data_IF_783589611882
#
_entry.id   IF_783589611882
#
_cell.length_a   1.000
_cell.length_b   1.000
_cell.length_c   1.000
_cell.angle_alpha   90.00
_cell.angle_beta   90.00
_cell.angle_gamma   90.00
#
_symmetry.space_group_name_H-M   'P 1'
#
loop_
_entity.id
_entity.type
_entity.pdbx_description
1 polymer ?
#
# COMPACT_ATOMS: atom_id res chain seq x y z
N UNK A 1 8.06 55.88 28.10
CA UNK A 1 7.11 55.06 27.89
C UNK A 1 7.06 54.48 26.59
N UNK A 2 7.30 54.95 25.65
CA UNK A 2 7.50 54.51 23.69
C UNK A 2 8.70 52.91 23.97
N UNK A 3 9.42 53.51 25.11
CA UNK A 3 10.86 51.89 24.63
C UNK A 3 10.01 50.69 25.34
N UNK A 4 9.14 50.80 26.53
CA UNK A 4 8.26 49.67 27.37
C UNK A 4 7.39 49.06 26.60
N UNK A 5 6.65 49.95 25.80
CA UNK A 5 5.60 49.59 24.77
C UNK A 5 6.13 48.93 23.60
N UNK A 6 7.00 49.30 23.10
CA UNK A 6 8.08 48.39 22.20
C UNK A 6 8.92 47.50 22.52
N UNK A 7 9.09 47.21 23.85
CA UNK A 7 9.46 45.75 24.51
C UNK A 7 8.28 45.09 24.60
N UNK A 8 7.33 44.96 24.87
CA UNK A 8 6.01 44.55 25.11
C UNK A 8 5.22 44.21 23.53
N UNK A 9 5.21 44.41 22.75
CA UNK A 9 5.06 44.60 21.78
C UNK A 9 6.07 43.61 20.67
N UNK A 10 7.19 43.57 21.14
CA UNK A 10 7.89 42.43 20.58
C UNK A 10 7.88 41.46 21.36
N UNK A 11 7.88 41.27 22.55
CA UNK A 11 7.15 39.73 23.15
C UNK A 11 6.11 39.12 22.58
N UNK A 12 5.22 39.85 22.52
CA UNK A 12 4.17 39.53 21.87
C UNK A 12 4.26 38.95 20.73
N UNK A 13 4.64 39.51 19.73
CA UNK A 13 5.23 39.55 18.38
C UNK A 13 5.97 37.80 18.46
N UNK A 14 7.15 37.83 19.25
CA UNK A 14 7.64 36.47 19.35
C UNK A 14 6.92 35.43 19.68
N UNK A 15 6.16 35.85 21.04
CA UNK A 15 5.00 34.62 21.42
C UNK A 15 3.94 34.32 19.94
N UNK A 16 3.62 35.32 18.99
CA UNK A 16 2.88 34.68 17.94
C UNK A 16 3.25 33.94 17.21
N UNK A 17 4.83 34.23 17.34
CA UNK A 17 5.87 33.59 16.25
C UNK A 17 5.89 32.10 16.92
N UNK A 18 6.03 32.01 17.86
CA UNK A 18 5.99 30.48 18.28
C UNK A 18 4.95 29.94 18.23
N UNK A 19 3.87 30.67 18.91
CA UNK A 19 2.55 29.74 18.61
C UNK A 19 2.21 29.18 16.84
N UNK A 20 2.54 30.15 15.91
CA UNK A 20 2.45 30.01 14.60
C UNK A 20 3.31 28.94 14.25
N UNK A 21 4.49 28.89 14.46
CA UNK A 21 5.15 27.66 13.96
C UNK A 21 4.74 26.67 14.47
N UNK A 22 4.40 26.54 16.29
CA UNK A 22 3.58 24.99 16.75
C UNK A 22 2.37 25.03 16.03
N UNK A 23 1.94 25.49 15.61
CA UNK A 23 0.91 25.19 14.52
C UNK A 23 1.22 24.52 13.07
N UNK A 24 2.05 25.41 12.90
CA UNK A 24 2.36 24.83 11.65
C UNK A 24 3.20 23.09 11.40
N UNK A 25 3.62 22.71 12.80
CA UNK A 25 4.48 21.51 13.05
C UNK A 25 3.27 20.81 13.14
N UNK A 26 1.86 21.21 14.13
CA UNK A 26 0.95 20.40 14.25
C UNK A 26 0.32 19.88 12.96
N UNK A 27 -0.09 20.83 12.30
CA UNK A 27 -0.78 20.89 11.06
C UNK A 27 0.27 19.47 10.09
N UNK A 28 1.52 19.97 10.03
CA UNK A 28 2.21 18.79 9.34
C UNK A 28 2.18 17.81 9.67
N UNK A 29 2.45 17.63 11.28
CA UNK A 29 1.99 16.29 11.85
C UNK A 29 0.52 15.08 11.53
N UNK A 30 -0.32 16.38 11.08
CA UNK A 30 -1.53 15.65 10.50
C UNK A 30 -1.83 15.05 9.64
N UNK A 31 -1.26 15.98 8.71
CA UNK A 31 -1.33 15.97 7.32
C UNK A 31 -0.38 14.42 6.42
N UNK A 32 0.94 14.12 7.85
CA UNK A 32 1.67 13.08 7.64
C UNK A 32 0.89 11.83 7.00
N UNK A 33 -0.29 11.95 8.15
CA UNK A 33 -1.24 10.81 8.20
C UNK A 33 -1.57 10.35 6.91
N UNK A 34 -2.21 11.33 6.34
CA UNK A 34 -3.24 11.73 5.27
C UNK A 34 -2.54 10.95 4.08
N UNK A 35 -0.99 10.67 4.21
CA UNK A 35 -0.14 9.82 3.28
C UNK A 35 -0.39 8.39 3.30
N UNK A 36 -1.36 7.82 4.39
CA UNK A 36 -1.48 6.70 4.28
C UNK A 36 -2.94 6.13 3.99
N UNK A 37 -3.98 6.70 3.49
CA UNK A 37 -5.16 6.76 3.29
C UNK A 37 -5.54 5.32 2.29
N UNK A 38 -4.57 4.37 1.90
CA UNK A 38 -4.67 3.80 1.25
C UNK A 38 -5.50 2.30 2.02
N UNK A 39 -5.98 2.19 1.74
CA UNK A 39 -6.91 0.75 2.65
C UNK A 39 -6.62 -0.01 1.58
N UNK A 40 -5.58 -1.34 1.97
CA UNK A 40 -6.36 -2.44 1.10
C UNK A 40 -7.20 -3.47 1.45
N UNK A 41 -8.09 -4.51 1.09
CA UNK A 41 -9.49 -4.95 1.55
C UNK A 41 -8.96 -6.41 0.88
N UNK A 42 -9.37 -7.25 1.79
CA UNK A 42 -8.36 -8.63 1.24
C UNK A 42 -9.99 -9.18 0.51
N UNK A 43 -9.54 -9.85 -0.65
CA UNK A 43 -10.46 -10.71 -1.36
C UNK A 43 -10.63 -12.43 -1.33
N UNK A 44 -9.45 -12.92 -1.84
CA UNK A 44 -9.31 -14.69 -2.12
C UNK A 44 -7.42 -14.78 -1.64
N UNK A 45 -7.19 -15.62 -1.39
CA UNK A 45 -6.45 -16.49 -0.64
C UNK A 45 -5.89 -17.98 -1.24
N UNK A 46 -4.85 -18.23 -1.70
CA UNK A 46 -4.81 -19.56 -1.89
C UNK A 46 -3.25 -19.91 -1.31
N UNK A 47 -3.49 -21.14 -0.86
CA UNK A 47 -2.28 -21.79 -0.04
C UNK A 47 -1.36 -22.34 -0.62
N UNK A 48 0.02 -22.85 -0.49
CA UNK A 48 0.96 -23.42 -1.34
C UNK A 48 0.57 -24.82 -1.15
N UNK A 49 1.04 -26.14 -1.90
CA UNK A 49 0.56 -27.20 -1.36
C UNK A 49 1.17 -27.44 -0.13
N UNK A 50 2.44 -27.46 0.01
CA UNK A 50 2.84 -27.33 1.76
C UNK A 50 2.52 -26.29 2.89
N UNK A 51 1.49 -25.59 2.70
CA UNK A 51 1.15 -24.65 3.41
C UNK A 51 2.71 -23.98 4.21
N UNK A 52 3.32 -23.47 3.30
CA UNK A 52 4.46 -22.62 3.50
C UNK A 52 4.37 -20.88 3.32
N UNK A 53 3.42 -21.00 1.96
CA UNK A 53 3.20 -19.58 1.47
C UNK A 53 1.45 -19.53 1.24
N UNK A 54 1.08 -18.17 1.00
CA UNK A 54 -0.30 -17.87 0.10
C UNK A 54 0.24 -16.91 -1.09
N UNK A 55 -0.79 -17.33 -1.60
CA UNK A 55 -0.87 -15.66 -2.61
C UNK A 55 -2.14 -15.43 -1.85
N UNK A 56 -2.52 -14.17 -2.12
CA UNK A 56 -3.19 -13.11 -1.57
C UNK A 56 -4.07 -12.16 -2.28
N UNK A 57 -4.95 -12.28 -3.12
CA UNK A 57 -6.02 -11.07 -3.82
C UNK A 57 -6.16 -10.23 -2.96
N UNK A 58 -6.57 -9.04 -3.47
CA UNK A 58 -7.28 -7.69 -2.49
C UNK A 58 -6.98 -6.56 -3.10
N UNK A 59 -8.16 -5.89 -3.12
CA UNK A 59 -8.10 -4.62 -3.52
C UNK A 59 -7.56 -3.53 -3.15
N UNK A 60 -7.03 -2.55 -3.72
CA UNK A 60 -6.69 -1.23 -2.60
C UNK A 60 -6.98 0.24 -4.05
N UNK A 61 -7.80 0.51 -2.79
CA UNK A 61 -8.57 1.76 -2.41
C UNK A 61 -7.90 2.84 -1.82
N UNK A 62 -7.94 4.03 -2.25
CA UNK A 62 -6.99 5.09 -1.89
C UNK A 62 -7.97 6.58 -1.90
N UNK A 63 -9.02 6.30 -2.18
CA UNK A 63 -10.28 7.34 -1.91
C UNK A 63 -11.00 7.28 -3.01
N UNK A 64 -11.51 8.30 -2.98
CA UNK A 64 -12.97 8.60 -4.35
C UNK A 64 -12.51 9.06 -5.42
N UNK A 65 -11.28 9.24 -5.65
CA UNK A 65 -10.85 10.03 -6.88
C UNK A 65 -9.73 9.39 -7.46
N UNK A 66 -9.53 7.87 -6.62
CA UNK A 66 -8.46 7.37 -7.49
C UNK A 66 -9.13 6.26 -8.10
N UNK A 67 -8.99 4.88 -9.02
CA UNK A 67 -9.01 3.99 -9.47
C UNK A 67 -8.96 2.73 -8.83
N UNK A 68 -9.72 2.21 -8.16
CA UNK A 68 -9.40 0.88 -7.54
C UNK A 68 -8.59 -0.76 -8.17
N UNK A 69 -7.80 -0.71 -7.64
CA UNK A 69 -6.78 -1.72 -8.31
C UNK A 69 -6.59 -3.08 -7.45
N UNK A 70 -6.88 -4.17 -8.31
CA UNK A 70 -6.43 -5.41 -7.93
C UNK A 70 -5.33 -5.79 -8.29
N UNK A 71 -4.92 -6.37 -6.86
CA UNK A 71 -3.20 -6.56 -6.43
C UNK A 71 -3.47 -7.78 -6.34
N UNK A 72 -1.94 -8.09 -6.39
CA UNK A 72 -1.49 -10.05 -5.39
C UNK A 72 -0.50 -10.08 -4.88
N UNK A 73 0.03 -10.88 -3.46
CA UNK A 73 1.03 -10.81 -3.09
C UNK A 73 1.23 -12.12 -2.89
N UNK A 74 2.56 -12.22 -2.48
CA UNK A 74 2.99 -14.01 -1.56
C UNK A 74 3.06 -13.35 -0.23
N UNK A 75 2.82 -13.82 0.79
CA UNK A 75 2.62 -13.90 1.97
C UNK A 75 3.40 -15.73 2.66
N UNK A 76 3.95 -15.22 3.89
CA UNK A 76 4.33 -16.74 4.63
C UNK A 76 2.44 -17.08 5.25
N UNK A 77 2.50 -17.99 5.02
CA UNK A 77 1.01 -19.08 5.36
C UNK A 77 0.51 -18.46 6.37
N UNK A 78 1.11 -18.41 7.88
CA UNK A 78 0.67 -17.56 9.22
C UNK A 78 0.93 -16.18 9.08
N UNK A 79 1.06 -15.56 8.42
CA UNK A 79 1.16 -13.60 8.30
C UNK A 79 -0.36 -13.19 8.09
N UNK A 80 -0.52 -12.57 8.64
CA UNK A 80 -1.51 -12.03 8.86
C UNK A 80 -1.53 -10.90 7.55
N UNK A 81 -2.41 -10.63 6.85
CA UNK A 81 -2.65 -9.89 5.51
C UNK A 81 -2.43 -8.12 6.32
N UNK A 82 -2.08 -7.82 5.73
CA UNK A 82 -1.63 -6.12 6.19
C UNK A 82 -1.52 -4.98 4.72
N UNK A 83 -1.27 -4.01 5.48
CA UNK A 83 -1.19 -2.71 3.95
C UNK A 83 -0.06 -2.55 3.72
N UNK A 84 0.63 -3.07 4.05
CA UNK A 84 2.44 -3.31 3.90
C UNK A 84 2.99 -4.33 3.09
N UNK A 85 1.97 -5.09 2.75
CA UNK A 85 2.89 -6.37 1.94
C UNK A 85 2.91 -6.00 0.58
N UNK A 86 3.69 -6.12 0.14
CA UNK A 86 4.83 -6.12 -1.32
C UNK A 86 3.79 -6.93 -2.42
N UNK A 87 3.32 -6.43 -3.51
CA UNK A 87 2.88 -6.89 -4.71
C UNK A 87 3.60 -6.84 -5.60
N UNK A 88 3.15 -7.99 -6.49
CA UNK A 88 3.92 -8.72 -7.43
C UNK A 88 3.21 -8.67 -8.76
N UNK A 89 2.11 -8.28 -9.10
CA UNK A 89 0.99 -8.28 -9.58
C UNK A 89 -0.24 -7.15 -9.07
N UNK A 90 -0.82 -6.20 -10.14
CA UNK A 90 -1.66 -5.33 -10.39
C UNK A 90 -2.35 -4.89 -11.97
N UNK A 91 -3.18 -4.45 -11.40
CA UNK A 91 -4.95 -4.31 -12.35
C UNK A 91 -5.26 -3.30 -12.07
N UNK A 92 -6.14 -2.73 -13.08
CA UNK A 92 -7.07 -1.96 -12.37
C UNK A 92 -8.46 -2.75 -12.99
N UNK A 93 -9.34 -2.27 -11.56
CA UNK A 93 -10.90 -2.81 -11.54
C UNK A 93 -10.76 -3.25 -10.12
N UNK A 94 -11.90 -3.87 -9.97
CA UNK A 94 -12.01 -4.28 -8.59
C UNK A 94 -11.78 -6.01 -8.76
N UNK A 95 -11.30 -6.49 -7.50
CA UNK A 95 -11.26 -8.20 -7.47
C UNK A 95 -12.28 -8.62 -8.12
N UNK A 96 -13.50 -8.30 -7.51
CA UNK A 96 -15.12 -8.84 -8.04
C UNK A 96 -15.00 -9.16 -9.48
N UNK A 97 -14.55 -8.24 -10.80
CA UNK A 97 -14.10 -7.76 -11.83
C UNK A 97 -13.49 -8.40 -12.32
N UNK A 98 -12.06 -8.22 -11.70
CA UNK A 98 -10.96 -8.91 -12.70
C UNK A 98 -9.82 -9.61 -11.98
N UNK A 99 -10.05 -10.31 -10.85
CA UNK A 99 -9.49 -11.24 -9.71
C UNK A 99 -9.27 -12.32 -10.70
N UNK A 100 -7.71 -12.42 -11.49
CA UNK A 100 -7.20 -14.00 -11.79
C UNK A 100 -7.51 -15.27 -11.03
N UNK A 101 -8.01 -16.17 -11.42
CA UNK A 101 -7.85 -17.50 -10.76
C UNK A 101 -6.22 -18.05 -10.61
N UNK A 102 -6.30 -18.81 -9.80
CA UNK A 102 -4.32 -18.99 -9.38
C UNK A 102 -4.52 -20.26 -9.14
N UNK A 103 -3.38 -21.28 -9.06
CA UNK A 103 -2.62 -23.02 -9.48
C UNK A 103 -1.10 -22.42 -9.06
N UNK A 104 -1.19 -23.15 -7.66
CA UNK A 104 0.22 -23.91 -7.15
C UNK A 104 0.68 -24.74 -7.56
N UNK A 105 1.66 -24.88 -8.88
CA UNK A 105 2.06 -26.03 -9.08
C UNK A 105 2.97 -26.94 -8.33
N UNK A 106 3.73 -26.04 -7.82
CA UNK A 106 4.35 -26.87 -6.26
C UNK A 106 4.51 -25.78 -5.53
N UNK A 107 5.46 -25.75 -4.57
CA UNK A 107 5.81 -24.85 -3.65
C UNK A 107 6.64 -23.83 -3.88
N UNK A 108 7.24 -23.43 -5.54
CA UNK A 108 8.15 -22.23 -6.30
C UNK A 108 7.33 -22.23 -7.18
N UNK A 109 6.10 -22.70 -7.56
CA UNK A 109 5.45 -22.54 -8.95
C UNK A 109 4.58 -21.85 -9.35
N UNK A 110 4.37 -20.76 -9.49
CA UNK A 110 2.55 -20.30 -9.39
C UNK A 110 2.16 -19.88 -11.13
N UNK A 111 0.79 -20.33 -11.51
CA UNK A 111 0.28 -19.92 -12.45
C UNK A 111 -0.96 -18.77 -12.22
N UNK A 112 -0.77 -17.93 -12.91
CA UNK A 112 -2.06 -17.45 -13.02
C UNK A 112 -2.71 -17.07 -14.16
N UNK A 113 -3.89 -16.95 -14.16
CA UNK A 113 -4.88 -18.10 -15.07
C UNK A 113 -5.13 -16.50 -15.48
N UNK A 114 -4.46 -15.20 -15.91
CA UNK A 114 -4.76 -13.99 -16.70
C UNK A 114 -3.28 -13.94 -17.99
N UNK A 115 -4.25 -13.60 -19.10
CA UNK A 115 -3.07 -13.16 -20.08
C UNK A 115 -2.62 -11.70 -20.11
N UNK A 116 -1.00 -11.90 -19.89
CA UNK A 116 -0.49 -10.21 -19.59
C UNK A 116 -0.91 -9.88 -20.90
N UNK A 117 -1.60 -8.26 -21.05
CA UNK A 117 -1.76 -7.72 -22.23
C UNK A 117 -0.74 -6.05 -22.68
N UNK A 118 -0.13 -6.35 -21.32
CA UNK A 118 0.44 -4.52 -20.92
C UNK A 118 -0.51 -3.96 -20.69
N UNK A 119 -1.34 -4.04 -20.19
CA UNK A 119 -2.58 -3.21 -19.77
C UNK A 119 -2.45 -3.07 -18.18
N UNK A 120 -1.58 -4.14 -17.72
CA UNK A 120 -1.39 -4.60 -15.83
C UNK A 120 -0.46 -3.41 -15.45
N UNK A 121 -0.59 -2.66 -14.45
CA UNK A 121 -0.07 -1.92 -13.93
C UNK A 121 1.65 -2.59 -13.31
N UNK A 122 1.32 -3.36 -13.02
CA UNK A 122 2.69 -4.64 -12.74
C UNK A 122 2.61 -5.75 -12.78
N UNK A 123 3.56 -6.59 -13.38
CA UNK A 123 3.41 -8.14 -13.51
C UNK A 123 4.87 -8.54 -13.88
N UNK A 124 4.73 -9.42 -12.62
CA UNK A 124 6.46 -9.71 -12.14
C UNK A 124 7.00 -10.91 -12.59
N UNK A 125 7.62 -11.80 -12.97
CA UNK A 125 7.60 -13.00 -13.28
C UNK A 125 8.24 -14.09 -12.14
N UNK A 126 8.91 -13.20 -11.24
CA UNK A 126 9.49 -14.06 -10.05
C UNK A 126 9.09 -12.68 -8.65
N UNK A 127 9.01 -13.26 -7.25
CA UNK A 127 8.84 -13.06 -6.20
C UNK A 127 10.04 -13.26 -5.30
N UNK A 128 10.19 -12.55 -4.43
CA UNK A 128 11.39 -12.66 -3.32
C UNK A 128 12.92 -12.82 -3.84
N UNK A 129 13.84 -12.47 -2.95
CA UNK A 129 15.19 -12.25 -3.71
C UNK A 129 15.83 -13.37 -3.14
N UNK A 130 15.57 -14.15 -2.45
CA UNK A 130 16.37 -15.30 -1.84
C UNK A 130 15.36 -16.70 -1.65
N UNK A 131 15.50 -17.63 -2.83
CA UNK A 131 14.79 -18.82 -3.53
C UNK A 131 13.41 -17.96 -3.89
N UNK A 132 13.35 -17.44 -5.19
CA UNK A 132 12.02 -16.75 -5.79
C UNK A 132 11.21 -17.57 -6.21
N UNK A 133 10.16 -17.59 -5.94
CA UNK A 133 8.20 -18.16 -6.63
C UNK A 133 8.47 -17.49 -7.40
N UNK A 134 8.63 -18.35 -8.63
CA UNK A 134 8.36 -18.41 -10.59
C UNK A 134 6.64 -17.86 -10.36
N UNK A 135 6.69 -17.22 -11.54
CA UNK A 135 5.54 -16.76 -11.49
C UNK A 135 5.04 -17.01 -13.90
N UNK A 136 4.20 -17.93 -13.83
CA UNK A 136 3.92 -17.86 -15.04
C UNK A 136 2.20 -17.22 -15.23
N UNK A 137 1.88 -16.64 -16.77
CA UNK A 137 0.98 -15.99 -17.17
C UNK A 137 0.36 -16.94 -18.20
N UNK A 138 -1.26 -17.57 -17.92
CA UNK A 138 -1.52 -18.46 -19.10
C UNK A 138 -3.04 -17.25 -19.53
#
# INVERSE_FOLDING_TARGET
MIKKIFKILAIIFGFMIVVFIGLIAIGIYAVRDLGNICINDFFKEYSSPDKTKKVVIYERDCGATTTWNTNISILDYDKQFDNSNENFFSIKGRPSDVAPNITWIDNKNIIIHHKVKGKEIRAENEFGSINPIKITYE
#
